data_IF_939705410291
#
_entry.id   IF_939705410291
#
_cell.length_a   1.000
_cell.length_b   1.000
_cell.length_c   1.000
_cell.angle_alpha   90.00
_cell.angle_beta   90.00
_cell.angle_gamma   90.00
#
_symmetry.space_group_name_H-M   'P 1'
#
loop_
_entity.id
_entity.type
_entity.pdbx_description
1 polymer ?
#
# COMPACT_ATOMS: atom_id res chain seq x y z
N UNK A 1 -68.03 -40.39 -49.80
CA UNK A 1 -67.98 -39.23 -50.75
C UNK A 1 -66.83 -38.67 -50.71
N UNK A 2 -66.51 -38.43 -51.60
CA UNK A 2 -64.90 -37.32 -52.27
C UNK A 2 -64.00 -37.19 -51.16
N UNK A 3 -62.73 -37.59 -51.33
CA UNK A 3 -61.56 -37.01 -51.47
C UNK A 3 -61.10 -35.47 -51.88
N UNK A 4 -59.91 -35.01 -50.86
CA UNK A 4 -59.78 -33.92 -51.76
C UNK A 4 -58.03 -33.90 -50.87
N UNK A 5 -57.09 -34.16 -51.53
CA UNK A 5 -56.05 -34.29 -51.20
C UNK A 5 -55.05 -32.96 -51.82
N UNK A 6 -54.38 -32.21 -50.86
CA UNK A 6 -53.07 -31.51 -51.45
C UNK A 6 -51.57 -31.45 -50.92
N UNK A 7 -50.89 -32.28 -51.71
CA UNK A 7 -49.50 -32.09 -51.62
C UNK A 7 -48.50 -30.65 -51.98
N UNK A 8 -47.53 -31.15 -51.09
CA UNK A 8 -46.23 -30.34 -51.04
C UNK A 8 -45.88 -29.62 -49.87
N UNK A 9 -44.71 -29.78 -49.21
CA UNK A 9 -43.43 -30.03 -50.29
C UNK A 9 -42.35 -29.90 -48.82
N UNK A 10 -41.35 -30.66 -49.04
CA UNK A 10 -40.23 -31.43 -48.11
C UNK A 10 -39.37 -29.25 -48.50
N UNK A 11 -38.58 -28.98 -47.20
CA UNK A 11 -37.59 -27.93 -47.28
C UNK A 11 -37.10 -28.11 -45.72
N UNK A 12 -36.10 -28.78 -45.52
CA UNK A 12 -34.98 -28.57 -45.80
C UNK A 12 -34.28 -27.00 -45.00
N UNK A 13 -34.26 -27.43 -43.55
CA UNK A 13 -33.64 -26.34 -42.77
C UNK A 13 -33.22 -26.79 -42.38
N UNK A 14 -31.64 -26.25 -42.25
CA UNK A 14 -30.26 -26.58 -41.81
C UNK A 14 -30.30 -25.57 -40.70
N UNK A 15 -30.20 -26.66 -38.95
CA UNK A 15 -30.21 -25.97 -38.14
C UNK A 15 -28.58 -25.41 -37.89
N UNK A 16 -28.76 -24.13 -38.52
CA UNK A 16 -26.94 -23.17 -37.81
C UNK A 16 -27.43 -23.20 -36.29
N UNK A 17 -26.77 -23.55 -35.58
CA UNK A 17 -26.28 -23.47 -33.98
C UNK A 17 -25.87 -22.64 -34.47
N UNK A 18 -25.97 -20.49 -33.93
CA UNK A 18 -25.83 -19.50 -33.22
C UNK A 18 -25.67 -19.67 -31.80
N UNK A 19 -24.30 -20.23 -31.62
CA UNK A 19 -23.82 -20.25 -30.28
C UNK A 19 -24.06 -19.06 -30.08
N UNK A 20 -25.13 -18.37 -29.03
CA UNK A 20 -24.70 -17.43 -28.16
C UNK A 20 -23.69 -17.40 -27.33
N UNK A 21 -22.54 -16.89 -27.55
CA UNK A 21 -21.05 -16.88 -26.57
C UNK A 21 -22.12 -15.43 -25.84
N UNK A 22 -22.49 -16.16 -24.75
CA UNK A 22 -22.33 -15.15 -23.60
C UNK A 22 -21.06 -14.72 -22.73
N UNK A 23 -20.20 -13.85 -23.60
CA UNK A 23 -19.44 -13.15 -22.72
C UNK A 23 -20.03 -12.49 -21.84
N UNK A 24 -19.88 -13.38 -20.60
CA UNK A 24 -19.48 -12.05 -19.55
C UNK A 24 -18.65 -11.40 -19.89
N UNK A 25 -19.74 -10.12 -19.69
CA UNK A 25 -18.74 -8.61 -19.66
C UNK A 25 -18.79 -7.71 -17.97
N UNK A 26 -17.85 -8.99 -17.68
CA UNK A 26 -17.61 -8.20 -16.30
C UNK A 26 -16.98 -7.30 -16.53
N UNK A 27 -17.82 -5.91 -16.23
CA UNK A 27 -17.61 -4.35 -16.63
C UNK A 27 -16.05 -5.07 -15.19
N UNK A 28 -14.95 -4.64 -15.70
CA UNK A 28 -13.95 -4.02 -15.13
C UNK A 28 -14.72 -2.51 -14.64
N UNK A 29 -15.43 -2.36 -13.35
CA UNK A 29 -15.76 -1.63 -12.83
C UNK A 29 -14.21 -0.35 -12.54
N UNK A 30 -13.11 0.11 -13.47
CA UNK A 30 -12.72 0.99 -13.10
C UNK A 30 -13.35 1.95 -12.17
N UNK A 31 -12.18 1.40 -10.44
CA UNK A 31 -12.85 2.09 -9.53
C UNK A 31 -12.08 3.78 -9.97
N UNK A 32 -12.90 4.19 -10.43
CA UNK A 32 -12.62 5.59 -10.00
C UNK A 32 -13.04 6.36 -9.12
N UNK A 33 -11.92 6.11 -8.52
CA UNK A 33 -11.38 6.86 -7.28
C UNK A 33 -10.66 7.97 -7.82
N UNK A 34 -11.32 9.38 -7.98
CA UNK A 34 -10.84 10.36 -8.32
C UNK A 34 -9.55 10.54 -6.88
N UNK A 35 -8.41 11.19 -6.97
CA UNK A 35 -7.86 11.03 -5.90
C UNK A 35 -8.26 12.60 -4.90
N UNK A 36 -8.66 11.02 -4.27
CA UNK A 36 -9.72 11.15 -2.97
C UNK A 36 -8.89 12.22 -1.55
N UNK A 37 -8.90 13.33 -1.61
CA UNK A 37 -9.58 13.88 0.21
C UNK A 37 -9.92 15.62 0.14
N UNK A 38 -9.67 16.29 -0.88
CA UNK A 38 -9.92 17.35 -0.60
C UNK A 38 -8.78 18.40 0.29
N UNK A 39 -8.93 19.14 0.84
CA UNK A 39 -8.13 19.61 1.89
C UNK A 39 -7.37 19.14 3.19
N UNK A 40 -7.67 17.94 3.42
CA UNK A 40 -7.68 17.01 4.30
C UNK A 40 -6.47 15.97 3.85
N UNK A 41 -7.60 15.47 2.73
CA UNK A 41 -5.75 14.30 2.09
C UNK A 41 -4.52 15.16 1.41
N UNK A 42 -4.72 16.90 1.15
CA UNK A 42 -3.41 17.54 0.66
C UNK A 42 -2.98 17.54 2.08
N UNK A 43 -3.33 17.73 3.20
CA UNK A 43 -2.81 17.85 4.50
C UNK A 43 -2.32 16.34 4.70
N UNK A 44 -2.90 15.49 4.81
CA UNK A 44 -2.48 14.19 5.60
C UNK A 44 -1.29 13.84 4.50
N UNK A 45 -1.04 14.47 2.99
CA UNK A 45 0.01 14.14 2.46
C UNK A 45 1.44 14.89 2.89
N UNK A 46 1.08 15.58 3.77
CA UNK A 46 1.98 16.53 3.93
C UNK A 46 3.13 16.07 4.58
N UNK A 47 2.80 15.16 5.78
CA UNK A 47 2.90 14.01 6.52
C UNK A 47 4.49 13.79 5.99
N UNK A 48 4.40 12.92 4.40
CA UNK A 48 5.57 12.56 4.01
C UNK A 48 7.16 13.31 4.18
N UNK A 49 6.86 14.68 3.86
CA UNK A 49 7.83 15.39 4.38
C UNK A 49 8.14 15.20 5.61
N UNK A 50 7.55 15.69 6.84
CA UNK A 50 8.24 15.44 7.82
C UNK A 50 8.41 14.07 8.43
N UNK A 51 7.64 13.00 7.53
CA UNK A 51 8.52 11.69 7.46
C UNK A 51 10.18 11.71 6.77
N UNK A 52 10.08 12.30 5.81
CA UNK A 52 11.46 12.42 5.41
C UNK A 52 12.61 13.31 6.67
N UNK A 53 12.37 14.41 7.02
CA UNK A 53 12.86 15.10 7.58
C UNK A 53 13.41 14.41 8.87
N UNK A 54 12.43 13.83 10.01
CA UNK A 54 12.51 12.89 10.68
C UNK A 54 13.56 11.94 10.57
N UNK A 55 13.50 11.10 9.30
CA UNK A 55 14.26 9.90 9.28
C UNK A 55 15.54 10.17 9.18
N UNK A 56 15.64 11.48 8.29
CA UNK A 56 16.95 12.89 8.66
C UNK A 56 17.41 12.37 9.66
N UNK A 57 16.76 13.31 10.55
CA UNK A 57 17.32 13.52 12.04
C UNK A 57 17.52 12.63 13.06
N UNK A 58 17.03 11.16 13.09
CA UNK A 58 17.25 9.92 13.71
C UNK A 58 18.52 9.49 13.21
N UNK A 59 18.50 9.51 11.83
CA UNK A 59 19.91 9.32 11.38
C UNK A 59 21.31 9.98 11.82
N UNK A 60 20.80 11.40 11.92
CA UNK A 60 22.06 12.05 12.78
C UNK A 60 21.83 12.74 14.22
N UNK A 61 21.26 11.27 14.65
CA UNK A 61 21.06 11.48 15.99
C UNK A 61 20.68 13.41 16.66
N UNK A 62 19.93 13.72 16.27
CA UNK A 62 19.72 14.97 16.24
C UNK A 62 19.00 15.16 16.71
N UNK A 63 18.49 14.75 18.80
CA UNK A 63 17.79 14.39 19.67
C UNK A 63 16.89 15.56 20.11
N UNK A 64 17.62 16.98 19.49
CA UNK A 64 17.20 18.26 20.08
C UNK A 64 15.66 18.26 18.93
N UNK A 65 15.96 18.36 17.28
CA UNK A 65 14.97 18.09 16.70
C UNK A 65 14.14 17.28 16.28
N UNK A 66 14.55 15.90 17.03
CA UNK A 66 13.86 14.48 17.07
C UNK A 66 12.60 14.67 18.03
N UNK A 67 13.11 15.39 19.17
CA UNK A 67 12.35 15.42 20.37
C UNK A 67 10.56 16.59 19.72
N UNK A 68 10.98 17.08 18.84
CA UNK A 68 9.44 18.16 18.03
C UNK A 68 8.73 17.11 17.14
N UNK A 69 8.59 16.75 16.65
CA UNK A 69 7.69 15.77 15.76
C UNK A 69 7.15 14.88 16.84
N UNK A 70 7.20 14.26 17.56
CA UNK A 70 5.86 13.72 18.36
C UNK A 70 4.90 14.39 18.43
N UNK A 71 5.14 15.81 18.73
CA UNK A 71 4.18 16.82 19.17
C UNK A 71 3.39 17.17 17.75
N UNK A 72 4.21 17.49 16.88
CA UNK A 72 4.00 17.59 15.94
C UNK A 72 2.88 16.79 14.69
N UNK A 73 3.52 15.54 14.76
CA UNK A 73 2.48 14.32 14.11
C UNK A 73 1.15 14.48 14.62
N UNK A 74 1.41 13.99 16.09
CA UNK A 74 -0.37 14.43 16.74
C UNK A 74 -0.97 15.31 16.34
N UNK A 75 -0.26 16.26 16.32
CA UNK A 75 -1.22 17.60 15.82
C UNK A 75 -2.42 17.38 14.32
N UNK A 76 -1.96 16.08 13.64
CA UNK A 76 -2.82 15.81 12.53
C UNK A 76 -3.81 14.70 12.51
N UNK A 77 -4.05 14.22 13.88
CA UNK A 77 -4.83 13.62 14.76
C UNK A 77 -6.68 13.81 14.00
N UNK A 78 -6.98 14.93 14.76
CA UNK A 78 -8.03 15.87 13.66
C UNK A 78 -8.44 16.19 12.04
N UNK A 79 -7.32 15.73 11.86
CA UNK A 79 -7.03 15.99 10.18
C UNK A 79 -7.40 14.40 9.90
N UNK A 80 -6.86 13.27 10.36
CA UNK A 80 -7.08 12.18 10.04
C UNK A 80 -8.17 11.40 10.27
N UNK A 81 -8.81 12.31 11.15
CA UNK A 81 -10.47 11.73 11.93
C UNK A 81 -11.47 12.27 10.78
N UNK A 82 -11.14 13.62 10.54
CA UNK A 82 -12.12 14.44 9.13
C UNK A 82 -11.94 13.70 8.20
N UNK A 83 -10.74 13.51 7.65
CA UNK A 83 -10.77 12.77 6.34
C UNK A 83 -11.67 11.68 6.80
N UNK A 84 -11.19 10.11 7.51
CA UNK A 84 -11.70 9.28 7.50
C UNK A 84 -13.05 8.91 7.35
N UNK A 85 -13.94 10.08 8.13
CA UNK A 85 -15.59 10.42 8.01
C UNK A 85 -16.00 10.95 7.17
N UNK A 86 -15.07 11.72 6.59
CA UNK A 86 -15.93 12.56 5.35
C UNK A 86 -15.52 11.52 3.59
N UNK A 87 -14.64 11.15 3.20
CA UNK A 87 -14.15 10.25 2.40
C UNK A 87 -14.99 8.56 2.11
N UNK A 88 -15.67 8.53 3.33
CA UNK A 88 -16.15 7.07 2.93
C UNK A 88 -17.85 7.41 4.22
N UNK A 89 -18.81 8.31 3.36
CA UNK A 89 -19.95 8.54 4.21
C UNK A 89 -21.11 7.51 4.36
N UNK A 90 -20.84 6.99 3.24
CA UNK A 90 -21.90 5.93 3.68
C UNK A 90 -21.98 4.76 4.80
N UNK A 91 -23.01 4.41 4.58
CA UNK A 91 -23.52 2.82 5.58
C UNK A 91 -23.23 1.59 5.10
N UNK A 92 -22.41 1.77 3.70
CA UNK A 92 -22.31 0.63 2.93
C UNK A 92 -21.25 -0.04 3.50
N UNK A 93 -21.49 -1.60 3.35
CA UNK A 93 -20.35 -2.19 4.22
C UNK A 93 -19.01 -2.11 3.53
N UNK A 94 -18.97 -1.73 2.43
CA UNK A 94 -17.13 -1.14 1.89
C UNK A 94 -17.01 -0.10 2.49
N UNK A 95 -17.94 0.95 2.42
CA UNK A 95 -17.64 2.14 3.55
C UNK A 95 -17.29 1.58 4.65
N UNK A 96 -18.26 1.13 5.54
CA UNK A 96 -17.92 0.67 7.32
C UNK A 96 -16.21 -0.10 7.36
N UNK A 97 -16.32 -1.12 6.13
CA UNK A 97 -15.07 -2.01 6.34
C UNK A 97 -13.82 -1.03 5.97
N UNK A 98 -13.95 -0.04 5.55
CA UNK A 98 -12.80 0.91 5.45
C UNK A 98 -12.38 1.65 6.05
N UNK A 99 -13.58 2.23 6.60
CA UNK A 99 -13.49 3.48 7.71
C UNK A 99 -12.77 2.75 9.27
N UNK A 100 -13.02 1.31 9.14
CA UNK A 100 -12.52 0.46 10.23
C UNK A 100 -11.10 0.34 10.13
N UNK A 101 -10.81 -0.18 8.48
CA UNK A 101 -9.24 -0.20 7.70
C UNK A 101 -8.45 1.16 8.29
N UNK A 102 -8.92 2.51 7.77
CA UNK A 102 -8.31 3.53 8.18
C UNK A 102 -8.04 3.70 9.29
N UNK A 103 -8.99 3.73 10.39
CA UNK A 103 -8.75 3.91 11.55
C UNK A 103 -8.00 2.93 12.48
N UNK A 104 -7.88 1.64 12.33
CA UNK A 104 -7.06 0.52 12.86
C UNK A 104 -5.33 1.02 12.38
N UNK A 105 -5.12 1.81 11.11
CA UNK A 105 -3.98 2.47 10.85
C UNK A 105 -3.41 3.21 11.75
N UNK A 106 -4.60 4.31 11.40
CA UNK A 106 -4.04 5.46 12.40
C UNK A 106 -4.07 5.78 13.65
N UNK A 107 -4.71 4.20 14.49
CA UNK A 107 -4.29 4.15 16.23
C UNK A 107 -2.72 2.98 16.08
N UNK A 108 -2.42 2.54 15.00
CA UNK A 108 -0.91 2.00 14.89
C UNK A 108 0.15 3.25 14.73
N UNK A 109 -0.25 4.23 13.79
CA UNK A 109 0.47 5.34 13.52
C UNK A 109 0.80 6.07 14.82
N UNK A 110 -0.06 6.16 15.66
CA UNK A 110 -0.32 6.95 16.47
C UNK A 110 0.41 6.53 17.52
N UNK A 111 0.02 5.31 17.64
CA UNK A 111 0.48 4.12 18.89
C UNK A 111 2.19 4.42 18.70
N UNK A 112 2.78 4.36 17.51
CA UNK A 112 4.27 4.21 17.48
C UNK A 112 4.57 5.73 17.76
N UNK A 113 3.96 6.76 17.42
CA UNK A 113 4.52 8.29 17.95
C UNK A 113 4.65 8.07 19.23
N UNK A 114 3.89 7.59 20.26
CA UNK A 114 3.82 7.17 21.54
C UNK A 114 5.31 7.04 22.00
N UNK A 115 5.44 5.85 21.11
CA UNK A 115 6.66 5.17 21.29
C UNK A 115 7.92 5.84 20.46
N UNK A 116 7.80 6.44 19.52
CA UNK A 116 9.12 7.63 19.60
C UNK A 116 9.35 8.42 20.26
N UNK A 117 8.33 9.05 21.07
CA UNK A 117 8.34 10.34 22.38
C UNK A 117 8.99 9.14 23.44
N UNK A 118 8.85 7.87 23.86
CA UNK A 118 9.32 7.47 24.84
C UNK A 118 10.74 7.63 24.57
N UNK A 119 10.90 7.12 23.49
CA UNK A 119 12.73 6.43 22.58
C UNK A 119 12.99 8.43 22.84
N UNK A 120 12.66 9.01 22.33
CA UNK A 120 13.59 10.41 22.40
C UNK A 120 13.73 10.57 24.17
N UNK A 121 12.78 10.58 24.98
CA UNK A 121 12.79 10.71 26.25
C UNK A 121 13.91 9.96 26.94
N UNK A 122 14.00 9.01 26.80
CA UNK A 122 15.33 7.81 27.48
C UNK A 122 16.68 7.96 26.04
N UNK A 123 16.56 8.75 25.18
CA UNK A 123 17.57 8.73 23.97
C UNK A 123 18.11 7.25 23.38
N UNK A 124 16.71 6.49 23.37
CA UNK A 124 17.14 5.31 22.59
C UNK A 124 16.90 5.18 21.13
N UNK A 125 18.07 5.00 20.27
CA UNK A 125 18.49 5.48 19.16
C UNK A 125 17.44 4.04 18.19
N UNK A 126 17.42 3.02 18.67
CA UNK A 126 17.47 1.53 18.63
C UNK A 126 15.36 1.67 18.37
N UNK A 127 14.95 1.96 19.80
CA UNK A 127 13.63 2.32 19.82
C UNK A 127 12.71 3.11 19.02
N UNK A 128 13.96 4.78 18.71
CA UNK A 128 13.51 5.54 17.82
C UNK A 128 13.24 4.64 15.94
N UNK A 129 14.05 4.51 16.27
CA UNK A 129 14.40 3.32 14.71
C UNK A 129 13.01 3.07 14.08
N UNK A 130 13.22 1.78 15.21
CA UNK A 130 11.98 0.94 15.31
C UNK A 130 10.64 1.54 15.10
N UNK A 131 10.20 2.52 16.51
CA UNK A 131 9.12 3.63 16.08
C UNK A 131 8.74 4.00 14.59
N UNK A 132 9.67 5.19 14.16
CA UNK A 132 10.05 5.33 12.60
C UNK A 132 9.90 4.03 11.75
N UNK A 133 9.91 3.26 11.94
CA UNK A 133 9.90 2.19 10.53
C UNK A 133 8.20 2.01 10.42
N UNK A 134 7.61 1.90 12.19
CA UNK A 134 6.30 1.42 11.99
C UNK A 134 5.27 2.54 11.74
N UNK A 135 5.95 3.87 12.13
CA UNK A 135 4.99 5.26 11.59
C UNK A 135 5.36 4.87 10.34
N UNK A 136 6.13 4.76 9.59
CA UNK A 136 6.20 4.77 8.01
C UNK A 136 5.50 3.93 7.34
N UNK A 137 5.16 2.61 7.82
CA UNK A 137 4.21 1.39 7.60
C UNK A 137 3.01 1.71 7.62
N UNK A 138 2.30 2.37 8.46
CA UNK A 138 1.19 2.75 9.34
C UNK A 138 0.44 3.73 8.10
N UNK A 139 2.12 4.97 8.07
CA UNK A 139 1.40 5.62 7.39
C UNK A 139 1.24 5.30 5.57
N UNK A 140 1.83 4.56 5.31
CA UNK A 140 2.23 3.99 3.44
C UNK A 140 0.68 3.76 3.18
N UNK A 141 0.69 2.09 4.85
CA UNK A 141 -1.25 1.26 4.09
C UNK A 141 -2.31 2.60 4.65
N UNK A 142 -2.59 3.58 5.16
CA UNK A 142 -3.42 4.57 5.50
C UNK A 142 -3.35 5.17 3.64
N UNK A 143 -2.51 6.09 3.37
CA UNK A 143 -2.43 6.45 2.07
C UNK A 143 -2.99 5.80 1.21
N UNK A 144 -2.68 4.12 1.13
CA UNK A 144 -2.87 3.22 0.17
C UNK A 144 -4.95 2.76 0.38
N UNK A 145 -5.16 2.85 1.83
CA UNK A 145 -6.70 2.54 1.87
C UNK A 145 -7.43 3.70 1.45
N UNK A 146 -6.75 4.97 1.84
CA UNK A 146 -7.84 5.78 1.86
C UNK A 146 -7.40 6.84 0.45
N UNK A 147 -6.82 6.10 -0.64
CA UNK A 147 -6.58 6.06 -2.05
C UNK A 147 -6.15 8.15 -2.07
N UNK A 148 -5.14 8.06 -1.47
CA UNK A 148 -4.63 8.99 -1.47
C UNK A 148 -3.32 9.48 -2.24
N UNK A 149 -2.44 8.27 -2.87
CA UNK A 149 -1.65 8.58 -3.52
C UNK A 149 -1.89 9.62 -4.87
N UNK A 150 -1.58 10.65 -5.34
CA UNK A 150 -1.91 11.68 -6.46
C UNK A 150 -1.56 11.22 -7.95
N UNK A 151 -0.46 10.36 -7.33
CA UNK A 151 -0.17 9.72 -9.18
C UNK A 151 0.27 8.00 -9.02
N UNK A 152 -0.24 7.02 -9.70
CA UNK A 152 0.25 6.36 -9.86
C UNK A 152 1.59 6.59 -10.76
N UNK A 153 2.52 6.58 -10.55
CA UNK A 153 3.86 6.10 -11.25
C UNK A 153 3.18 5.60 -12.71
N UNK A 154 3.33 5.68 -13.94
CA UNK A 154 3.10 4.50 -15.02
C UNK A 154 4.31 3.69 -14.68
N UNK A 155 5.86 3.63 -14.29
CA UNK A 155 6.53 3.29 -13.95
C UNK A 155 5.92 2.53 -12.58
N UNK A 156 5.22 1.65 -12.30
CA UNK A 156 4.70 0.91 -10.73
C UNK A 156 5.61 -0.12 -10.59
N UNK A 157 7.08 -0.54 -11.38
CA UNK A 157 8.12 -1.34 -11.12
C UNK A 157 8.68 -1.10 -11.82
N UNK A 158 10.37 -0.81 -11.33
CA UNK A 158 11.59 -0.85 -11.90
C UNK A 158 12.09 -1.92 -12.65
N UNK A 159 11.57 -3.02 -11.52
CA UNK A 159 11.70 -4.85 -12.43
C UNK A 159 11.71 -4.72 -13.66
N UNK A 160 11.19 -4.23 -14.69
CA UNK A 160 11.02 -4.31 -16.29
C UNK A 160 11.59 -3.49 -16.52
N UNK A 161 13.02 -2.80 -16.28
CA UNK A 161 14.15 -2.04 -16.46
C UNK A 161 14.79 -3.27 -16.53
N UNK A 162 14.51 -4.41 -15.60
CA UNK A 162 15.71 -5.48 -15.09
C UNK A 162 15.62 -6.56 -15.69
N UNK A 163 14.17 -6.67 -16.60
CA UNK A 163 13.90 -8.33 -17.56
C UNK A 163 15.01 -8.17 -18.33
N UNK A 164 15.51 -9.85 -17.77
CA UNK A 164 16.47 -10.25 -18.81
C UNK A 164 17.87 -10.10 -18.04
N UNK A 165 17.99 -9.44 -16.97
CA UNK A 165 19.28 -8.93 -16.25
C UNK A 165 19.40 -10.07 -15.11
N UNK A 166 20.62 -10.92 -15.38
CA UNK A 166 20.37 -12.36 -14.55
C UNK A 166 21.40 -11.44 -13.14
N UNK A 167 20.50 -12.11 -11.68
CA UNK A 167 20.82 -10.83 -10.48
C UNK A 167 22.31 -11.46 -10.13
N UNK A 168 23.26 -11.82 -10.79
CA UNK A 168 24.54 -11.88 -10.71
C UNK A 168 25.43 -11.07 -11.23
N UNK A 169 24.56 -10.51 -12.07
CA UNK A 169 25.46 -9.26 -12.71
C UNK A 169 25.04 -8.02 -11.95
N UNK A 170 24.41 -7.83 -10.93
CA UNK A 170 23.89 -6.85 -9.95
C UNK A 170 25.31 -6.86 -8.87
N UNK A 171 25.61 -6.08 -8.46
CA UNK A 171 26.70 -6.05 -7.59
C UNK A 171 26.19 -5.79 -5.98
N UNK A 172 26.26 -6.79 -5.22
CA UNK A 172 25.75 -6.28 -4.00
C UNK A 172 26.37 -8.34 -2.96
N UNK A 173 26.30 -7.78 -1.29
CA UNK A 173 26.81 -8.98 -0.88
C UNK A 173 25.59 -9.80 -0.46
N UNK A 174 25.23 -11.01 -0.99
CA UNK A 174 24.43 -11.76 -0.71
C UNK A 174 23.91 -12.09 0.93
N UNK A 175 22.92 -11.65 1.64
CA UNK A 175 22.75 -11.75 3.22
C UNK A 175 23.41 -13.59 3.72
N UNK A 176 23.49 -14.39 3.13
CA UNK A 176 24.13 -15.46 3.05
C UNK A 176 25.46 -15.35 3.09
N UNK A 177 26.73 -14.46 2.64
CA UNK A 177 27.83 -14.22 3.19
C UNK A 177 28.30 -12.77 4.38
N UNK A 178 26.98 -12.09 4.12
CA UNK A 178 27.25 -10.84 5.46
C UNK A 178 25.67 -10.45 5.76
N UNK A 179 25.22 -10.87 6.40
CA UNK A 179 23.49 -10.62 7.41
C UNK A 179 23.88 -9.10 7.74
N UNK A 180 22.93 -8.65 6.68
CA UNK A 180 22.63 -7.02 6.88
C UNK A 180 22.27 -6.66 7.97
N UNK A 181 22.38 -4.98 8.96
CA UNK A 181 22.35 -4.56 9.77
C UNK A 181 21.70 -3.76 9.66
N UNK A 182 20.99 -3.13 10.81
CA UNK A 182 19.94 -1.70 10.73
C UNK A 182 21.50 -0.79 10.35
N UNK A 183 20.75 0.73 9.57
CA UNK A 183 21.52 1.38 8.73
C UNK A 183 22.37 0.93 7.30
N UNK A 184 22.27 -0.66 7.32
CA UNK A 184 23.18 -1.12 6.12
C UNK A 184 22.33 -0.58 5.00
N UNK A 185 23.40 0.12 3.78
CA UNK A 185 22.70 0.27 2.22
C UNK A 185 22.06 -1.05 1.84
N UNK A 186 20.78 -1.58 1.43
CA UNK A 186 20.85 -2.43 1.30
C UNK A 186 20.35 -2.52 -0.72
N UNK A 187 20.38 -3.15 -1.16
CA UNK A 187 19.76 -3.14 -2.68
C UNK A 187 18.87 -4.10 -2.89
N UNK A 188 17.32 -3.36 -3.37
CA UNK A 188 16.32 -4.58 -4.21
C UNK A 188 16.70 -5.32 -4.69
N UNK A 189 16.71 -6.67 -5.02
CA UNK A 189 16.86 -7.48 -5.91
C UNK A 189 15.60 -7.85 -6.81
N UNK A 190 14.27 -7.72 -6.09
CA UNK A 190 12.84 -8.16 -6.70
C UNK A 190 11.89 -6.96 -6.40
N UNK A 191 10.52 -7.30 -6.66
CA UNK A 191 9.33 -6.52 -6.86
C UNK A 191 9.73 -4.94 -7.46
N UNK A 192 8.50 -3.94 -7.10
CA UNK A 192 8.57 -2.84 -7.77
C UNK A 192 9.48 -1.89 -7.83
N UNK A 193 10.36 -2.15 -6.71
CA UNK A 193 11.50 -1.04 -6.66
C UNK A 193 13.21 -1.90 -6.76
N UNK A 194 12.81 -3.02 -7.91
CA UNK A 194 14.41 -3.47 -8.18
C UNK A 194 15.28 -2.64 -8.30
N UNK A 195 16.31 -2.90 -8.45
CA UNK A 195 17.74 -1.96 -8.77
C UNK A 195 17.61 -0.53 -7.62
N UNK A 196 17.31 -0.48 -7.23
CA UNK A 196 17.15 0.58 -6.13
C UNK A 196 17.61 0.51 -4.72
N UNK A 197 18.58 1.75 -4.12
CA UNK A 197 19.09 1.63 -3.02
C UNK A 197 17.98 1.85 -1.87
N UNK A 198 18.67 1.35 -0.50
CA UNK A 198 17.60 1.63 0.73
C UNK A 198 18.49 1.54 1.61
N UNK A 199 18.19 2.07 2.49
CA UNK A 199 18.76 1.92 3.87
C UNK A 199 17.63 0.99 4.82
N UNK A 200 18.71 -0.16 5.51
CA UNK A 200 17.77 -1.46 6.28
C UNK A 200 17.44 -0.54 7.34
N UNK A 201 16.38 -0.27 7.55
CA UNK A 201 15.31 0.20 9.30
C UNK A 201 15.07 -1.07 10.23
N UNK A 202 15.12 -2.03 9.52
CA UNK A 202 14.86 -3.43 10.93
C UNK A 202 14.66 -4.61 9.58
N UNK A 203 14.67 -5.28 10.58
CA UNK A 203 14.60 -7.03 10.37
C UNK A 203 13.16 -7.75 10.64
N UNK A 204 11.86 -7.59 10.35
CA UNK A 204 10.68 -8.17 10.61
C UNK A 204 11.18 -9.93 10.83
N UNK A 205 11.65 -11.05 11.94
CA UNK A 205 11.73 -11.79 11.93
C UNK A 205 10.61 -12.71 12.09
N UNK A 206 9.77 -13.24 10.91
CA UNK A 206 8.63 -14.28 10.70
C UNK A 206 8.92 -15.43 11.30
N UNK A 207 8.61 -15.47 12.62
CA UNK A 207 8.57 -16.28 13.70
C UNK A 207 8.37 -18.06 13.00
N UNK A 208 9.07 -18.49 12.37
CA UNK A 208 7.88 -19.84 11.68
C UNK A 208 7.42 -20.51 13.12
N UNK A 209 7.66 -20.29 14.36
CA UNK A 209 6.42 -21.28 15.55
C UNK A 209 5.44 -20.37 15.51
N UNK A 210 5.08 -19.12 14.77
CA UNK A 210 3.55 -19.08 14.77
C UNK A 210 2.08 -19.33 13.99
N UNK A 211 2.81 -20.24 12.78
CA UNK A 211 2.11 -21.00 12.00
C UNK A 211 1.58 -22.31 12.32
N UNK A 212 1.64 -22.85 14.04
CA UNK A 212 1.07 -23.53 14.41
C UNK A 212 0.08 -23.70 15.86
N UNK A 213 -1.13 -23.20 15.52
CA UNK A 213 -2.22 -23.22 16.64
C UNK A 213 -3.55 -24.09 15.84
#
# INVERSE_FOLDING_TARGET
MSVSGSRRSFLGGVATFTGGLWLGQQSAAAFDLKPGGGRAGEKIRRIARILDDLQRDIFEEDWTFISTYPVELRSFVPIFTKYTDTAFPSESAIDTQTRFALRYEVGRFFGAVERLKRAVDSRDIGEAEASFAQISISFDRYLKAGNLYEQYDPIVSTEKFYEGIPDKDLVFVPPSAETPKTRDPVLLIAGPDKGKTGLLIGIEQSDPSRGKK
#
